data_IF_933842143316
#
_entry.id   IF_933842143316
#
_cell.length_a   1.000
_cell.length_b   1.000
_cell.length_c   1.000
_cell.angle_alpha   90.00
_cell.angle_beta   90.00
_cell.angle_gamma   90.00
#
_symmetry.space_group_name_H-M   'P 1'
#
loop_
_entity.id
_entity.type
_entity.pdbx_description
1 polymer ?
#
# COMPACT_ATOMS: atom_id res chain seq x y z
N UNK A 1 5.71 -8.42 26.02
CA UNK A 1 4.69 -8.49 25.05
C UNK A 1 5.23 -8.53 23.52
N UNK A 2 5.03 -9.70 23.50
CA UNK A 2 5.53 -10.58 21.85
C UNK A 2 4.33 -10.95 21.25
N UNK A 3 3.49 -9.91 20.91
CA UNK A 3 2.53 -10.38 20.07
C UNK A 3 2.75 -10.65 18.67
N UNK A 4 2.50 -11.63 17.52
CA UNK A 4 2.68 -11.46 16.00
C UNK A 4 2.78 -9.88 15.58
N UNK A 5 4.16 -9.23 15.12
CA UNK A 5 3.88 -8.33 14.74
C UNK A 5 3.64 -8.26 13.10
N UNK A 6 2.36 -8.06 12.88
CA UNK A 6 2.04 -7.90 11.27
C UNK A 6 2.62 -6.58 10.64
N UNK A 7 3.49 -6.96 9.31
CA UNK A 7 4.25 -5.53 8.83
C UNK A 7 2.97 -5.67 7.18
N UNK A 8 3.17 -4.13 6.81
CA UNK A 8 2.89 -4.25 5.41
C UNK A 8 3.71 -3.61 4.71
N UNK A 9 4.00 -3.64 3.29
CA UNK A 9 5.16 -3.11 2.83
C UNK A 9 4.51 -2.22 1.88
N UNK A 10 4.47 -1.16 1.39
CA UNK A 10 4.05 -0.48 0.51
C UNK A 10 5.00 -0.06 -0.40
N UNK A 11 4.89 -0.57 -1.90
CA UNK A 11 6.27 -0.38 -2.84
C UNK A 11 5.32 -0.09 -4.19
N UNK A 12 6.12 1.00 -4.92
CA UNK A 12 6.01 1.74 -6.10
C UNK A 12 6.51 0.89 -7.37
N UNK A 13 5.36 0.43 -8.34
CA UNK A 13 6.36 -0.18 -9.54
C UNK A 13 5.74 0.96 -10.21
N UNK A 14 6.98 1.47 -11.17
CA UNK A 14 6.70 2.00 -12.71
C UNK A 14 7.53 1.44 -13.52
N UNK A 15 7.33 1.97 -15.12
CA UNK A 15 8.21 1.57 -15.92
C UNK A 15 8.59 3.03 -16.69
N UNK A 16 9.46 3.44 -16.58
CA UNK A 16 10.36 4.53 -17.27
C UNK A 16 10.49 4.67 -18.63
N UNK A 17 10.73 5.63 -19.26
CA UNK A 17 10.57 5.93 -20.93
C UNK A 17 11.57 5.30 -21.65
N UNK A 18 12.86 4.57 -20.42
CA UNK A 18 13.73 3.45 -21.52
C UNK A 18 13.27 1.65 -21.61
N UNK A 19 11.76 2.11 -20.94
CA UNK A 19 10.97 0.77 -20.98
C UNK A 19 11.78 -0.06 -19.60
N UNK A 20 12.63 0.35 -18.54
CA UNK A 20 13.01 -0.32 -17.63
C UNK A 20 11.87 0.10 -15.94
N UNK A 21 11.61 -1.32 -15.96
CA UNK A 21 11.07 -1.48 -14.53
C UNK A 21 11.82 -1.26 -13.01
N UNK A 22 10.98 -0.52 -12.34
CA UNK A 22 11.19 0.38 -11.19
C UNK A 22 10.41 -0.67 -10.45
N UNK A 23 10.92 -1.07 -9.15
CA UNK A 23 10.75 -1.62 -7.55
C UNK A 23 11.07 -0.50 -6.93
N UNK A 24 10.35 0.47 -6.22
CA UNK A 24 10.55 1.69 -5.38
C UNK A 24 10.14 1.11 -3.58
N UNK A 25 10.58 0.59 -3.02
CA UNK A 25 9.90 0.37 -1.30
C UNK A 25 9.48 1.96 -0.73
N UNK A 26 8.45 2.53 -0.45
CA UNK A 26 8.04 3.53 0.29
C UNK A 26 8.28 3.40 1.34
N UNK A 27 7.43 2.40 1.96
CA UNK A 27 7.72 2.32 3.79
C UNK A 27 7.03 0.46 4.10
N UNK A 28 7.50 0.16 5.21
CA UNK A 28 7.04 -0.88 5.61
C UNK A 28 6.78 -0.44 7.31
N UNK A 29 5.40 -0.66 7.25
CA UNK A 29 4.54 -0.19 8.45
C UNK A 29 4.18 -1.51 9.33
N UNK A 30 4.74 -0.49 10.80
CA UNK A 30 4.09 -1.95 11.57
C UNK A 30 2.37 -1.89 12.04
N UNK A 31 1.64 -2.84 11.58
CA UNK A 31 0.45 -2.51 12.31
C UNK A 31 0.34 -3.21 13.55
N UNK A 32 0.17 -1.94 14.71
CA UNK A 32 -0.50 -1.90 15.55
C UNK A 32 -1.88 -1.84 16.43
N UNK A 33 -2.09 -3.02 16.53
CA UNK A 33 -3.80 -3.06 16.57
C UNK A 33 -4.30 -4.20 15.54
N UNK A 34 -6.09 -3.84 15.24
CA UNK A 34 -6.69 -4.60 14.12
C UNK A 34 -6.48 -4.50 13.50
N UNK A 35 -6.10 -5.02 12.48
CA UNK A 35 -5.98 -5.09 10.66
C UNK A 35 -7.53 -4.89 10.27
N UNK A 36 -7.76 -4.12 9.59
CA UNK A 36 -9.05 -3.36 8.68
C UNK A 36 -8.69 -3.32 7.62
N UNK A 37 -9.58 -3.28 6.41
CA UNK A 37 -9.27 -2.66 4.95
C UNK A 37 -9.15 -1.56 4.70
N UNK A 38 -9.95 -0.34 5.47
CA UNK A 38 -9.95 0.75 6.08
C UNK A 38 -8.54 1.35 6.44
N UNK A 39 -7.86 0.54 7.29
CA UNK A 39 -6.94 0.89 7.72
C UNK A 39 -5.74 0.76 7.11
N UNK A 40 -5.70 -0.22 6.15
CA UNK A 40 -4.88 -0.54 5.46
C UNK A 40 -4.52 0.81 3.98
N UNK A 41 -6.05 1.07 3.89
CA UNK A 41 -6.48 2.12 2.88
C UNK A 41 -5.96 3.44 3.07
N UNK A 42 -5.95 3.99 4.28
CA UNK A 42 -5.70 5.35 4.89
C UNK A 42 -3.99 5.47 5.22
N UNK A 43 -3.50 4.04 5.44
CA UNK A 43 -2.01 4.02 5.17
C UNK A 43 -1.21 4.10 4.17
N UNK A 44 -1.84 3.44 3.33
CA UNK A 44 -1.60 3.61 1.22
C UNK A 44 -1.89 5.22 1.73
N UNK A 45 -2.67 5.53 1.59
CA UNK A 45 -2.91 6.97 1.23
C UNK A 45 -1.88 8.09 2.13
N UNK A 46 -1.93 7.72 3.16
CA UNK A 46 -0.41 8.46 3.73
C UNK A 46 0.89 8.36 3.16
N UNK A 47 1.19 7.27 2.75
CA UNK A 47 2.56 6.85 2.25
C UNK A 47 2.37 7.71 1.21
N UNK A 48 1.54 7.35 0.33
CA UNK A 48 1.55 8.12 -1.44
C UNK A 48 1.22 9.67 -1.37
N UNK A 49 1.03 10.41 -0.46
CA UNK A 49 0.62 11.76 0.03
C UNK A 49 2.11 12.43 0.85
N UNK A 50 2.61 11.67 1.41
CA UNK A 50 4.48 11.65 1.88
C UNK A 50 4.74 11.65 1.05
N UNK A 51 4.98 11.11 -0.26
CA UNK A 51 5.68 10.97 -1.36
C UNK A 51 5.39 11.73 -2.69
N UNK A 52 4.61 12.95 -2.40
CA UNK A 52 3.56 13.31 -3.42
C UNK A 52 3.08 12.81 -4.87
N UNK A 53 2.99 11.37 -4.97
CA UNK A 53 2.52 10.38 -5.32
C UNK A 53 0.90 10.69 -5.37
N UNK A 54 0.34 11.45 -6.75
CA UNK A 54 -1.17 11.92 -6.70
C UNK A 54 -2.11 10.32 -7.23
N UNK A 55 -2.74 9.82 -5.98
CA UNK A 55 -3.52 8.79 -6.47
C UNK A 55 -4.23 8.29 -8.13
N UNK A 56 -4.65 9.94 -8.59
CA UNK A 56 -5.24 9.70 -9.89
C UNK A 56 -4.31 8.98 -10.84
N UNK A 57 -2.84 9.12 -10.46
CA UNK A 57 -1.91 8.75 -11.30
C UNK A 57 -1.49 7.34 -11.35
N UNK A 58 -2.22 6.55 -10.05
CA UNK A 58 -1.84 5.29 -10.22
C UNK A 58 -3.21 4.35 -10.63
N UNK A 59 -2.47 3.37 -11.66
CA UNK A 59 -3.08 3.00 -12.76
C UNK A 59 -4.01 1.61 -11.76
N UNK A 60 -3.14 1.01 -10.45
CA UNK A 60 -4.01 -0.08 -9.70
C UNK A 60 -3.36 -0.48 -8.53
N UNK A 61 -3.75 -0.97 -7.75
CA UNK A 61 -2.94 -1.51 -6.67
C UNK A 61 -3.40 -3.48 -6.71
N UNK A 62 -2.72 -3.71 -5.93
CA UNK A 62 -2.00 -5.18 -5.80
C UNK A 62 -1.89 -5.72 -4.38
N UNK A 63 -2.69 -5.90 -3.66
CA UNK A 63 -2.72 -6.81 -2.53
C UNK A 63 -3.30 -8.58 -2.82
N UNK A 64 -3.04 -9.21 -1.60
CA UNK A 64 -2.86 -10.86 -1.78
C UNK A 64 -4.54 -10.95 -1.60
N UNK A 65 -5.31 -12.21 -2.14
CA UNK A 65 -6.52 -12.16 -1.39
C UNK A 65 -6.98 -12.53 0.07
N UNK A 66 -7.13 -11.64 0.43
CA UNK A 66 -7.82 -11.31 1.79
C UNK A 66 -9.17 -10.61 2.10
N UNK A 67 -10.29 -10.55 2.92
CA UNK A 67 -11.15 -9.87 2.97
C UNK A 67 -10.60 -8.60 3.02
N UNK A 68 -9.59 -8.51 4.08
CA UNK A 68 -9.57 -6.95 4.54
C UNK A 68 -8.15 -6.17 3.21
N UNK A 69 -8.21 -6.97 2.40
CA UNK A 69 -7.19 -6.33 1.58
C UNK A 69 -8.56 -6.07 0.10
N UNK A 70 -9.89 -6.86 -0.17
CA UNK A 70 -10.55 -6.62 -0.95
C UNK A 70 -11.31 -5.19 -0.37
N UNK A 71 -11.34 -5.27 0.84
CA UNK A 71 -12.30 -3.96 1.07
C UNK A 71 -11.09 -2.60 1.27
N UNK A 72 -9.68 -2.93 1.38
CA UNK A 72 -8.70 -1.71 1.11
C UNK A 72 -8.92 -1.10 -0.14
N UNK A 73 -8.47 -2.62 -1.45
CA UNK A 73 -8.70 -1.73 -2.36
C UNK A 73 -10.20 -1.08 -2.82
N UNK A 74 -11.39 -1.41 -2.18
CA UNK A 74 -12.35 -0.89 -2.28
C UNK A 74 -12.18 0.81 -2.23
N UNK A 75 -11.80 0.71 -1.14
CA UNK A 75 -11.59 2.33 -0.53
C UNK A 75 -10.59 3.06 -0.63
N UNK A 76 -9.66 2.27 -1.53
CA UNK A 76 -8.66 3.26 -2.58
C UNK A 76 -9.23 3.87 -4.37
N UNK A 77 -10.28 2.62 -4.14
CA UNK A 77 -10.40 3.25 -5.82
C UNK A 77 -11.65 4.33 -5.35
#
# INVERSE_FOLDING_TARGET
KGGKKAFYGVVYYYVNARSKIYNLPLALLQLASAYTGERIAKVINKTLQKFRIVTFYVSYFILNNATNNNIAINALA
#
